data_IF_721012256514
#
_entry.id   IF_721012256514
#
_cell.length_a   1.000
_cell.length_b   1.000
_cell.length_c   1.000
_cell.angle_alpha   90.00
_cell.angle_beta   90.00
_cell.angle_gamma   90.00
#
_symmetry.space_group_name_H-M   'P 1'
#
loop_
_entity.id
_entity.type
_entity.pdbx_description
1 polymer ?
#
# COMPACT_ATOMS: atom_id res chain seq x y z
N UNK A 1 50.27 -42.53 -52.81
CA UNK A 1 49.17 -41.45 -53.40
C UNK A 1 47.76 -41.82 -52.84
N UNK A 2 47.35 -40.72 -52.25
CA UNK A 2 46.06 -39.82 -51.53
C UNK A 2 45.45 -41.04 -50.95
N UNK A 3 45.35 -41.06 -49.26
CA UNK A 3 43.91 -41.01 -48.55
C UNK A 3 43.79 -39.73 -47.45
N UNK A 4 43.53 -39.05 -47.59
CA UNK A 4 42.82 -37.72 -46.19
C UNK A 4 42.17 -38.44 -45.46
N UNK A 5 41.95 -38.90 -44.33
CA UNK A 5 40.46 -38.85 -43.74
C UNK A 5 39.84 -38.04 -42.71
N UNK A 6 39.20 -36.99 -43.42
CA UNK A 6 38.61 -35.73 -42.96
C UNK A 6 37.40 -36.40 -41.98
N UNK A 7 37.17 -36.62 -40.69
CA UNK A 7 36.39 -36.77 -39.99
C UNK A 7 35.61 -35.78 -39.97
N UNK A 8 34.35 -35.28 -40.51
CA UNK A 8 33.94 -34.28 -39.91
C UNK A 8 32.53 -34.64 -38.72
N UNK A 9 33.21 -33.92 -37.40
CA UNK A 9 32.00 -33.54 -36.53
C UNK A 9 30.55 -33.02 -36.64
N UNK A 10 29.76 -33.13 -37.03
CA UNK A 10 28.69 -31.77 -36.99
C UNK A 10 28.18 -31.92 -35.98
N UNK A 11 28.20 -31.06 -35.03
CA UNK A 11 28.06 -30.77 -33.54
C UNK A 11 26.33 -30.51 -33.80
N UNK A 12 25.14 -30.96 -33.65
CA UNK A 12 23.64 -30.06 -34.02
C UNK A 12 23.91 -29.69 -32.39
N UNK A 13 23.52 -28.11 -32.44
CA UNK A 13 23.32 -27.49 -31.32
C UNK A 13 21.35 -27.55 -31.37
N UNK A 14 21.24 -28.23 -30.58
CA UNK A 14 19.75 -27.78 -30.20
C UNK A 14 19.63 -26.82 -28.80
N UNK A 15 19.49 -25.52 -29.35
CA UNK A 15 19.32 -24.79 -28.75
C UNK A 15 17.83 -24.96 -27.83
N UNK A 16 17.78 -25.28 -26.58
CA UNK A 16 16.24 -25.54 -26.07
C UNK A 16 16.26 -23.47 -25.25
N UNK A 17 15.23 -23.09 -25.76
CA UNK A 17 15.01 -22.00 -25.37
C UNK A 17 14.73 -22.13 -24.07
N UNK A 18 15.49 -22.18 -22.95
CA UNK A 18 14.69 -22.24 -21.75
C UNK A 18 13.83 -20.43 -21.31
N UNK A 19 12.78 -20.60 -21.21
CA UNK A 19 12.12 -19.86 -20.76
C UNK A 19 12.27 -19.00 -19.60
N UNK A 20 13.49 -18.19 -19.35
CA UNK A 20 13.85 -17.57 -17.88
C UNK A 20 12.20 -16.94 -17.53
N UNK A 21 11.73 -17.64 -16.39
CA UNK A 21 10.67 -17.14 -15.64
C UNK A 21 11.49 -16.02 -14.84
N UNK A 22 11.76 -14.57 -15.57
CA UNK A 22 12.18 -13.59 -14.43
C UNK A 22 11.04 -13.27 -13.55
N UNK A 23 11.91 -13.11 -12.88
CA UNK A 23 11.05 -12.50 -11.41
C UNK A 23 10.69 -11.07 -11.83
N UNK A 24 8.92 -11.04 -11.54
CA UNK A 24 8.44 -10.03 -11.81
C UNK A 24 8.35 -8.61 -11.37
N UNK A 25 9.28 -7.58 -12.14
CA UNK A 25 9.77 -6.20 -11.20
C UNK A 25 8.86 -5.79 -10.26
N UNK A 26 9.15 -4.84 -9.70
CA UNK A 26 8.46 -4.00 -8.54
C UNK A 26 8.10 -2.75 -9.09
N UNK A 27 7.01 -2.96 -9.44
CA UNK A 27 5.97 -1.71 -10.56
C UNK A 27 5.50 -0.63 -9.36
N UNK A 28 6.04 0.98 -9.14
CA UNK A 28 5.90 1.39 -8.32
C UNK A 28 4.59 2.48 -8.81
N UNK A 29 3.69 2.82 -7.77
CA UNK A 29 2.52 3.76 -8.37
C UNK A 29 2.92 4.79 -9.34
N UNK A 30 3.79 5.42 -9.11
CA UNK A 30 3.85 6.67 -10.26
C UNK A 30 3.54 7.91 -9.90
N UNK A 31 3.81 8.76 -10.84
CA UNK A 31 3.15 10.59 -10.76
C UNK A 31 1.57 10.10 -11.02
N UNK A 32 0.99 11.16 -9.78
CA UNK A 32 -0.47 12.06 -10.60
C UNK A 32 -0.28 12.51 -12.28
N UNK A 33 -1.13 11.96 -13.11
CA UNK A 33 -1.14 12.61 -14.50
C UNK A 33 -2.58 13.11 -14.10
N UNK A 34 -3.49 12.62 -13.71
CA UNK A 34 -4.74 13.71 -13.74
C UNK A 34 -5.59 13.28 -12.46
N UNK A 35 -6.20 14.66 -12.15
CA UNK A 35 -7.22 14.53 -11.04
C UNK A 35 -8.63 15.11 -11.27
N UNK A 36 -9.55 14.26 -10.97
CA UNK A 36 -11.03 15.01 -10.86
C UNK A 36 -11.51 15.28 -9.42
N UNK A 37 -12.04 16.16 -9.27
CA UNK A 37 -12.46 16.72 -7.43
C UNK A 37 -13.84 16.60 -7.88
N UNK A 38 -14.31 15.49 -6.86
CA UNK A 38 -16.01 15.69 -6.42
C UNK A 38 -16.73 15.73 -5.36
N UNK A 39 -17.03 17.08 -4.92
CA UNK A 39 -17.72 17.30 -3.47
C UNK A 39 -16.18 17.21 -2.53
N UNK A 40 -16.85 16.40 -1.59
CA UNK A 40 -15.28 15.58 -0.31
C UNK A 40 -14.34 14.31 -1.36
N UNK A 41 -14.78 13.85 -2.44
CA UNK A 41 -13.84 13.16 -3.09
C UNK A 41 -12.79 13.59 -4.41
N UNK A 42 -11.51 13.12 -3.93
CA UNK A 42 -10.66 13.26 -5.39
C UNK A 42 -10.53 11.85 -5.80
N UNK A 43 -10.58 11.76 -7.45
CA UNK A 43 -10.11 10.74 -8.33
C UNK A 43 -8.81 11.08 -8.48
N UNK A 44 -7.61 10.07 -8.53
CA UNK A 44 -6.64 10.46 -9.23
C UNK A 44 -6.52 9.25 -10.15
N UNK A 45 -5.94 9.35 -11.15
CA UNK A 45 -5.15 8.58 -12.49
C UNK A 45 -3.68 8.83 -12.38
N UNK A 46 -2.97 7.65 -11.64
CA UNK A 46 -1.75 7.78 -11.67
C UNK A 46 -0.71 6.87 -13.22
N UNK A 47 0.44 7.14 -13.07
CA UNK A 47 1.11 6.68 -14.13
C UNK A 47 1.02 5.06 -14.25
N UNK A 48 0.85 4.23 -12.98
CA UNK A 48 0.91 2.82 -13.04
C UNK A 48 -0.58 1.97 -12.28
N UNK A 49 -1.54 2.79 -12.03
CA UNK A 49 -2.74 2.94 -10.86
C UNK A 49 -3.93 3.98 -11.07
N UNK A 50 -5.02 3.40 -10.40
CA UNK A 50 -6.10 4.68 -9.89
C UNK A 50 -5.73 4.79 -8.43
N UNK A 51 -6.35 5.80 -7.93
CA UNK A 51 -6.58 5.83 -6.79
C UNK A 51 -7.95 7.32 -6.35
N UNK A 52 -8.34 6.83 -5.00
CA UNK A 52 -9.51 7.54 -4.98
C UNK A 52 -8.99 8.10 -3.12
N UNK A 53 -9.33 8.98 -3.01
CA UNK A 53 -9.50 9.57 -1.51
C UNK A 53 -10.83 10.29 -1.37
N UNK A 54 -11.22 9.87 -0.46
CA UNK A 54 -12.90 9.74 0.23
C UNK A 54 -12.59 10.61 1.52
N UNK A 55 -13.30 12.06 2.16
CA UNK A 55 -13.28 12.02 3.28
C UNK A 55 -14.61 11.37 3.81
N UNK A 56 -14.68 10.66 4.71
CA UNK A 56 -15.54 9.66 4.85
C UNK A 56 -16.46 10.32 6.07
N UNK A 57 -16.04 10.73 7.15
CA UNK A 57 -16.12 11.52 8.45
C UNK A 57 -15.52 12.75 8.48
N UNK A 58 -15.56 13.82 9.57
CA UNK A 58 -14.43 14.68 10.10
C UNK A 58 -12.85 14.38 10.19
N UNK A 59 -13.24 12.93 10.78
CA UNK A 59 -11.54 12.25 11.30
C UNK A 59 -11.46 11.25 10.80
N UNK A 60 -12.43 11.16 9.66
CA UNK A 60 -11.85 9.76 8.81
C UNK A 60 -11.57 10.10 7.16
N UNK A 61 -10.38 9.39 6.73
CA UNK A 61 -10.12 9.64 5.28
C UNK A 61 -10.04 8.29 4.54
N UNK A 62 -10.86 7.57 3.85
CA UNK A 62 -10.88 6.50 3.19
C UNK A 62 -10.14 6.81 2.23
N UNK A 63 -8.84 5.55 1.69
CA UNK A 63 -7.91 5.43 0.57
C UNK A 63 -7.96 4.42 -0.44
N UNK A 64 -8.45 4.68 -1.48
CA UNK A 64 -8.57 2.87 -2.08
C UNK A 64 -7.70 3.31 -3.14
N UNK A 65 -7.05 2.19 -3.71
CA UNK A 65 -5.83 2.46 -4.63
C UNK A 65 -5.32 0.69 -5.31
N UNK A 66 -5.49 0.71 -6.73
CA UNK A 66 -5.51 -0.21 -7.93
C UNK A 66 -5.27 -0.10 -8.70
N UNK A 67 -3.74 -0.98 -9.69
CA UNK A 67 -3.26 -1.07 -10.92
C UNK A 67 -4.15 -1.47 -11.66
N UNK A 68 -5.68 -1.17 -11.61
CA UNK A 68 -6.67 -1.10 -12.57
C UNK A 68 -7.81 -0.47 -12.05
N UNK A 69 -8.51 -0.07 -13.04
CA UNK A 69 -9.58 1.04 -12.68
C UNK A 69 -10.42 0.31 -11.40
N UNK A 70 -10.87 1.16 -10.34
CA UNK A 70 -10.90 0.72 -9.02
C UNK A 70 -12.54 -0.02 -9.24
N UNK A 71 -13.02 -0.96 -8.64
CA UNK A 71 -14.49 -1.76 -9.12
C UNK A 71 -15.05 -0.64 -8.13
N UNK A 72 -16.21 -1.25 -8.17
CA UNK A 72 -17.43 -0.77 -7.28
C UNK A 72 -16.94 -1.09 -5.89
N UNK A 73 -17.17 0.37 -4.70
CA UNK A 73 -17.00 0.28 -3.52
C UNK A 73 -17.67 -1.13 -2.79
N UNK A 74 -17.02 -1.76 -2.68
CA UNK A 74 -17.52 -3.01 -1.35
C UNK A 74 -16.44 -2.88 -0.20
N UNK A 75 -17.07 -3.88 0.85
CA UNK A 75 -16.18 -3.90 2.17
C UNK A 75 -16.92 -5.08 2.74
N UNK A 76 -16.80 -6.15 3.52
CA UNK A 76 -17.41 -7.30 4.57
C UNK A 76 -17.61 -6.71 5.74
N UNK A 77 -16.46 -5.75 6.16
CA UNK A 77 -16.25 -4.89 7.77
C UNK A 77 -16.98 -3.34 7.39
N UNK A 78 -16.63 -2.62 6.87
CA UNK A 78 -17.12 -1.62 6.51
C UNK A 78 -19.00 -1.09 6.08
N UNK A 79 -19.50 -0.75 7.52
CA UNK A 79 -21.14 -0.98 6.78
C UNK A 79 -21.37 0.43 6.92
N UNK A 80 -20.75 1.41 7.26
CA UNK A 80 -20.68 2.90 6.92
C UNK A 80 -20.89 3.52 5.55
N UNK A 81 -21.19 4.59 5.26
CA UNK A 81 -21.81 5.36 4.45
C UNK A 81 -20.89 6.71 5.06
N UNK A 82 -19.81 7.02 3.40
CA UNK A 82 -19.64 8.70 3.78
C UNK A 82 -20.66 9.59 4.30
N UNK A 83 -20.52 10.43 4.89
CA UNK A 83 -21.26 11.40 5.50
C UNK A 83 -20.96 12.57 4.95
N UNK A 84 -21.50 13.46 4.68
CA UNK A 84 -21.37 15.04 3.92
C UNK A 84 -20.17 15.92 4.88
N UNK A 85 -19.49 16.26 4.53
CA UNK A 85 -18.60 17.09 5.25
C UNK A 85 -18.30 17.85 5.14
N UNK A 86 -18.44 18.95 5.53
CA UNK A 86 -17.72 20.44 4.83
C UNK A 86 -15.88 20.00 4.25
N UNK A 87 -15.35 20.28 3.48
CA UNK A 87 -14.59 19.98 2.91
C UNK A 87 -13.89 20.53 2.30
N UNK A 88 -12.86 20.82 2.53
CA UNK A 88 -11.85 22.43 1.72
C UNK A 88 -11.08 21.38 0.70
N UNK A 89 -10.87 21.64 -0.59
CA UNK A 89 -10.08 20.67 -1.31
C UNK A 89 -9.44 21.41 -2.25
N UNK A 90 -7.94 22.20 -2.05
CA UNK A 90 -6.92 22.59 -2.75
C UNK A 90 -5.98 22.32 -3.52
N UNK A 91 -5.51 22.55 -4.82
CA UNK A 91 -4.60 21.80 -5.72
C UNK A 91 -3.94 22.96 -6.29
N UNK A 92 -2.18 22.79 -6.38
CA UNK A 92 -1.33 23.52 -7.01
C UNK A 92 -0.69 22.58 -7.82
N UNK A 93 0.65 22.92 -8.99
CA UNK A 93 0.95 21.97 -9.73
C UNK A 93 1.91 20.63 -8.92
N UNK A 94 2.29 20.68 -7.74
CA UNK A 94 2.68 19.68 -6.87
C UNK A 94 1.97 18.96 -6.11
N UNK A 95 0.94 19.48 -5.70
CA UNK A 95 0.04 18.56 -4.51
C UNK A 95 -1.69 19.16 -4.39
N UNK A 96 -2.20 18.57 -3.81
CA UNK A 96 -3.68 18.23 -3.56
C UNK A 96 -3.54 18.49 -1.75
N UNK A 97 -4.31 19.24 -1.26
CA UNK A 97 -4.90 19.39 0.19
C UNK A 97 -6.16 19.62 0.31
N UNK A 98 -6.50 18.20 1.16
CA UNK A 98 -7.90 17.76 1.62
C UNK A 98 -7.88 18.12 3.05
N UNK A 99 -9.03 19.03 2.88
CA UNK A 99 -8.78 19.68 4.67
C UNK A 99 -10.32 19.84 5.60
N UNK A 100 -10.54 18.73 6.64
CA UNK A 100 -11.42 19.21 7.41
C UNK A 100 -11.28 19.89 8.68
N UNK A 101 -12.68 19.60 9.55
CA UNK A 101 -11.84 20.29 11.03
C UNK A 101 -11.18 19.65 12.06
N UNK A 102 -11.03 18.18 11.21
CA UNK A 102 -10.50 17.43 12.80
C UNK A 102 -9.02 17.03 12.20
N UNK A 103 -9.15 17.11 10.81
CA UNK A 103 -7.48 17.04 9.93
C UNK A 103 -7.53 17.52 8.76
N UNK A 104 -6.41 17.17 7.67
CA UNK A 104 -5.67 17.31 6.64
C UNK A 104 -4.19 16.40 5.59
N UNK A 105 -5.57 16.21 5.18
CA UNK A 105 -4.37 15.02 3.93
C UNK A 105 -3.77 15.82 3.13
N UNK A 106 -2.64 16.02 2.83
CA UNK A 106 -1.85 16.46 1.49
C UNK A 106 -1.20 15.38 0.57
N UNK A 107 -1.38 15.89 -0.27
CA UNK A 107 -1.35 14.38 -1.28
C UNK A 107 -0.03 15.54 -2.05
N UNK A 108 1.14 14.16 -2.42
CA UNK A 108 2.10 14.78 -3.41
C UNK A 108 1.70 14.77 -4.74
N UNK A 109 1.99 15.15 -5.60
CA UNK A 109 1.94 14.46 -7.28
C UNK A 109 2.95 14.03 -7.81
N UNK A 110 3.98 14.32 -7.91
CA UNK A 110 5.14 13.64 -8.22
C UNK A 110 6.42 13.61 -7.11
N UNK A 111 7.08 12.28 -6.90
CA UNK A 111 5.67 11.02 -7.09
C UNK A 111 4.48 11.02 -6.15
N UNK A 112 3.46 10.02 -6.51
CA UNK A 112 1.92 10.01 -5.27
C UNK A 112 3.07 9.98 -3.95
N UNK A 113 2.43 10.43 -3.19
CA UNK A 113 2.69 10.21 -1.54
C UNK A 113 1.65 10.84 -0.61
N UNK A 114 0.93 10.43 0.21
CA UNK A 114 0.20 10.77 0.92
C UNK A 114 0.30 10.77 2.57
N UNK A 115 0.38 12.32 2.83
CA UNK A 115 0.60 12.81 4.79
C UNK A 115 -0.54 12.79 4.82
N UNK A 116 -1.36 12.71 6.42
CA UNK A 116 -2.09 12.87 7.38
C UNK A 116 -1.54 13.67 8.52
N UNK A 117 -2.10 14.55 8.56
CA UNK A 117 -1.99 16.29 9.21
C UNK A 117 -3.01 15.87 10.91
N UNK A 118 -2.84 17.22 11.86
CA UNK A 118 -3.81 17.77 12.71
C UNK A 118 -4.28 19.00 11.65
N UNK A 119 -5.17 19.80 12.22
CA UNK A 119 -5.66 20.99 11.93
C UNK A 119 -4.27 21.87 11.93
N UNK A 120 -3.31 21.83 12.83
CA UNK A 120 -2.36 22.43 13.36
C UNK A 120 -0.69 22.46 12.49
N UNK A 121 -0.78 20.99 11.59
CA UNK A 121 0.17 21.31 10.61
C UNK A 121 1.40 20.17 11.56
N UNK A 122 0.64 19.75 12.52
CA UNK A 122 1.71 18.07 12.94
C UNK A 122 1.20 17.02 12.22
N UNK A 123 2.10 16.20 12.01
CA UNK A 123 1.98 14.79 11.35
C UNK A 123 1.22 13.96 12.09
N UNK A 124 0.15 13.31 12.25
CA UNK A 124 -0.18 11.84 12.06
C UNK A 124 0.48 10.98 11.37
N UNK A 125 0.43 10.69 10.29
CA UNK A 125 1.15 9.24 9.68
C UNK A 125 1.36 9.80 7.96
N UNK A 126 2.69 9.79 7.31
CA UNK A 126 3.35 9.88 6.55
C UNK A 126 3.70 8.81 5.49
N UNK A 127 3.29 8.49 3.93
CA UNK A 127 4.30 7.31 3.34
C UNK A 127 5.72 7.84 3.45
N UNK A 128 6.67 6.62 3.75
CA UNK A 128 7.97 6.78 3.56
C UNK A 128 8.82 7.20 2.15
N UNK A 129 9.51 8.39 2.39
CA UNK A 129 10.49 9.32 1.34
C UNK A 129 11.63 7.62 0.65
N UNK A 130 10.43 8.11 -0.91
CA UNK A 130 11.34 6.82 -1.96
C UNK A 130 10.60 5.22 -1.93
N UNK A 131 9.59 5.27 -0.97
CA UNK A 131 9.33 3.77 -0.87
C UNK A 131 7.62 4.21 -1.11
N UNK A 132 6.96 4.12 -2.34
CA UNK A 132 5.84 4.24 -2.87
C UNK A 132 4.93 3.15 -2.23
N UNK A 133 3.26 3.15 -2.67
CA UNK A 133 2.65 2.04 -3.26
C UNK A 133 3.42 1.24 -4.13
N UNK A 134 3.29 -0.15 -4.39
CA UNK A 134 4.28 -0.73 -5.45
C UNK A 134 3.52 -2.13 -5.11
N UNK A 135 3.38 -3.01 -6.73
CA UNK A 135 3.31 -4.27 -6.99
C UNK A 135 4.47 -4.94 -7.20
N UNK A 136 4.39 -6.62 -6.81
CA UNK A 136 5.34 -7.19 -7.02
C UNK A 136 4.51 -8.85 -7.51
N UNK A 137 4.30 -8.68 -9.00
CA UNK A 137 3.17 -9.66 -9.27
C UNK A 137 1.80 -9.31 -8.89
N UNK A 138 1.08 -10.03 -7.62
CA UNK A 138 -0.12 -9.56 -7.59
C UNK A 138 -0.09 -9.42 -5.58
N UNK A 139 1.26 -9.27 -5.57
CA UNK A 139 1.38 -8.80 -4.13
C UNK A 139 1.50 -7.13 -3.80
N UNK A 140 0.50 -6.79 -3.03
CA UNK A 140 0.55 -5.12 -3.13
C UNK A 140 1.37 -4.84 -1.41
N UNK A 141 2.18 -3.49 -1.59
CA UNK A 141 2.47 -3.07 -0.82
C UNK A 141 2.76 -1.50 -0.45
N UNK A 142 2.90 -1.09 0.96
CA UNK A 142 2.23 0.56 1.09
C UNK A 142 3.42 0.71 2.49
N UNK A 143 4.28 1.93 2.76
CA UNK A 143 5.24 1.99 3.27
C UNK A 143 5.09 3.26 4.19
N UNK A 144 4.95 3.13 5.20
CA UNK A 144 4.58 4.47 6.15
C UNK A 144 5.56 4.67 7.03
N UNK A 145 6.16 6.21 7.11
CA UNK A 145 7.30 6.56 7.79
C UNK A 145 6.71 6.48 9.36
N UNK A 146 8.01 5.21 9.80
CA UNK A 146 7.72 5.51 11.96
C UNK A 146 8.13 6.43 12.25
N UNK A 147 6.81 7.60 13.20
CA UNK A 147 7.26 8.80 13.94
C UNK A 147 8.07 7.75 14.84
N UNK A 148 9.02 9.15 15.57
CA UNK A 148 9.78 9.17 16.97
C UNK A 148 8.69 8.82 17.89
N UNK A 149 9.17 8.08 18.57
CA UNK A 149 8.35 7.48 20.42
C UNK A 149 7.12 6.70 19.31
N UNK A 150 6.74 6.26 18.04
CA UNK A 150 5.73 6.12 17.89
C UNK A 150 5.65 4.18 18.57
N UNK A 151 4.56 4.01 18.94
CA UNK A 151 4.52 2.60 19.57
C UNK A 151 3.24 2.18 18.62
N UNK A 152 2.70 0.32 18.23
CA UNK A 152 1.53 0.48 17.66
C UNK A 152 1.14 -0.76 18.67
N UNK A 153 -0.46 -0.75 18.28
CA UNK A 153 -1.36 -1.60 19.69
C UNK A 153 -2.39 -2.13 18.30
N UNK A 154 -3.11 -2.79 18.76
CA UNK A 154 -4.34 -3.66 17.91
C UNK A 154 -4.16 -5.03 17.44
N UNK A 155 -4.42 -5.24 16.14
CA UNK A 155 -4.70 -6.24 15.03
C UNK A 155 -5.03 -7.51 15.55
N UNK A 156 -5.96 -7.45 16.84
CA UNK A 156 -6.87 -8.41 17.54
C UNK A 156 -6.25 -8.96 18.39
N UNK A 157 -6.66 -10.56 17.81
CA UNK A 157 -5.59 -11.56 18.45
C UNK A 157 -4.77 -12.12 18.03
N UNK A 158 -3.58 -11.24 18.56
CA UNK A 158 -2.07 -11.80 18.35
C UNK A 158 -1.29 -12.15 19.76
N UNK A 159 -0.62 -13.51 19.59
CA UNK A 159 0.46 -13.40 20.53
C UNK A 159 1.50 -12.20 21.20
N UNK A 160 2.47 -12.57 21.57
CA UNK A 160 3.65 -11.50 22.17
C UNK A 160 3.00 -10.38 22.82
N UNK A 161 3.97 -9.07 22.76
CA UNK A 161 3.94 -8.52 23.71
C UNK A 161 2.65 -6.99 22.94
N UNK A 162 2.26 -6.75 24.22
CA UNK A 162 1.26 -5.48 23.95
C UNK A 162 1.41 -4.41 23.01
N UNK A 163 2.76 -3.79 22.79
CA UNK A 163 3.70 -3.09 21.73
C UNK A 163 4.17 -3.78 20.76
N UNK A 164 3.46 -3.67 19.66
CA UNK A 164 3.57 -4.46 18.55
C UNK A 164 4.45 -3.94 17.46
N UNK A 165 5.45 -3.03 17.98
CA UNK A 165 6.52 -2.23 17.34
C UNK A 165 7.69 -3.35 17.27
N UNK A 166 8.85 -3.56 16.12
CA UNK A 166 9.75 -4.27 16.04
C UNK A 166 9.20 -5.33 15.27
N UNK A 167 8.10 -6.10 15.53
CA UNK A 167 7.56 -7.41 15.34
C UNK A 167 6.31 -7.06 13.79
N UNK A 168 6.68 -8.48 13.64
CA UNK A 168 5.48 -8.42 12.34
C UNK A 168 4.48 -9.64 12.53
N UNK A 169 3.53 -9.61 11.98
CA UNK A 169 2.49 -10.50 12.33
C UNK A 169 1.27 -10.62 10.94
N UNK A 170 1.23 -11.64 10.40
CA UNK A 170 0.32 -12.01 9.36
C UNK A 170 -0.93 -12.21 10.02
N UNK A 171 -2.11 -11.85 8.75
CA UNK A 171 -3.20 -11.90 8.85
C UNK A 171 -3.85 -13.13 7.91
N UNK A 172 -4.03 -14.60 8.47
CA UNK A 172 -4.29 -15.67 8.05
C UNK A 172 -5.11 -16.34 9.32
N UNK A 173 -6.38 -16.68 9.23
CA UNK A 173 -6.46 -17.51 10.16
C UNK A 173 -6.41 -18.90 10.20
N UNK A 174 -5.89 -19.10 11.18
CA UNK A 174 -5.12 -20.59 11.22
C UNK A 174 -5.60 -21.38 12.62
N UNK A 175 -5.62 -22.14 12.23
CA UNK A 175 -6.24 -23.99 13.49
C UNK A 175 -4.71 -24.05 14.49
N UNK A 176 -4.51 -23.76 15.65
CA UNK A 176 -3.12 -23.90 15.96
C UNK A 176 -3.38 -24.29 17.48
N UNK A 177 -3.55 -24.93 17.76
CA UNK A 177 -4.32 -25.68 19.01
C UNK A 177 -2.79 -25.63 19.62
N UNK A 178 -2.67 -25.47 21.11
CA UNK A 178 -1.65 -25.28 21.67
C UNK A 178 -0.61 -23.83 21.98
N UNK A 179 -0.62 -23.28 21.15
CA UNK A 179 -0.13 -22.14 20.56
C UNK A 179 1.22 -21.52 21.90
N UNK A 180 2.07 -20.96 21.31
CA UNK A 180 3.17 -20.77 22.07
C UNK A 180 2.48 -19.35 22.32
N UNK A 181 3.53 -18.43 23.41
CA UNK A 181 3.34 -17.35 23.41
C UNK A 181 3.86 -16.34 22.41
N UNK A 182 4.83 -16.97 21.45
CA UNK A 182 5.37 -16.19 20.40
C UNK A 182 4.14 -16.61 19.01
N UNK A 183 3.25 -17.36 19.02
CA UNK A 183 3.12 -18.07 18.10
C UNK A 183 2.19 -16.78 17.16
N UNK A 184 2.03 -16.73 15.70
CA UNK A 184 1.18 -15.98 14.69
C UNK A 184 1.40 -16.90 13.23
N UNK A 185 0.41 -16.71 12.56
CA UNK A 185 -0.98 -16.38 12.90
C UNK A 185 -1.85 -17.22 13.58
N UNK A 186 -2.80 -16.74 13.90
CA UNK A 186 -4.34 -17.45 15.22
C UNK A 186 -5.47 -17.34 14.43
N UNK A 187 -6.46 -17.66 15.46
CA UNK A 187 -7.52 -17.88 14.99
C UNK A 187 -8.54 -16.90 13.68
N UNK A 188 -8.28 -15.55 14.30
CA UNK A 188 -9.06 -14.42 14.14
C UNK A 188 -8.04 -13.40 13.46
N UNK A 189 -8.92 -12.80 12.51
CA UNK A 189 -7.91 -11.42 11.73
C UNK A 189 -9.06 -10.51 11.88
N UNK A 190 -8.07 -9.61 12.23
CA UNK A 190 -8.46 -7.81 12.77
C UNK A 190 -7.68 -6.84 12.17
N UNK A 191 -7.43 -7.09 10.84
CA UNK A 191 -6.53 -5.77 10.10
C UNK A 191 -6.46 -4.64 10.56
N UNK A 192 -6.72 -4.18 12.42
CA UNK A 192 -6.96 -2.55 12.47
C UNK A 192 -5.42 -2.40 13.54
N UNK A 193 -5.12 -1.46 13.38
CA UNK A 193 -4.22 -1.16 14.22
C UNK A 193 -4.31 0.39 14.51
N UNK A 194 -3.58 0.90 15.82
CA UNK A 194 -3.67 2.27 16.21
C UNK A 194 -2.24 2.85 16.41
N UNK A 195 -1.21 3.63 15.85
CA UNK A 195 -0.15 4.13 15.71
C UNK A 195 -0.37 5.64 17.15
N UNK A 196 0.47 5.03 18.02
CA UNK A 196 0.31 5.98 19.31
C UNK A 196 1.68 7.15 19.24
N UNK A 197 1.81 8.58 19.02
CA UNK A 197 3.28 9.06 19.32
C UNK A 197 2.58 10.60 20.26
N UNK A 198 3.62 11.01 20.58
CA UNK A 198 3.74 12.34 20.85
C UNK A 198 2.28 12.82 20.83
N UNK A 199 1.86 12.18 21.78
CA UNK A 199 0.11 12.69 23.29
C UNK A 199 -0.03 13.81 23.27
#
# INVERSE_FOLDING_TARGET
>A
MKLNHLLRLSLLSCVFSVKAFGQSGVQQIGNVSAVNINGQQVNLTLDNAEAQVIVYTPSVIRIRIDRKKLDADFSYAVTGKPLTVKTSIVQDDNQISVTTDSLKAVIQKKPFSIAFLTPEGKVISEDEKGLSTSWAGEAVTGYKKMQEWEHFVGLGEKTGPLDRKGNGYTNWNSDVFGYSVSQDPLYSTIPFYIGIHHG
#
